data_IF_603481544921
#
_entry.id   IF_603481544921
#
_cell.length_a   1.000
_cell.length_b   1.000
_cell.length_c   1.000
_cell.angle_alpha   90.00
_cell.angle_beta   90.00
_cell.angle_gamma   90.00
#
_symmetry.space_group_name_H-M   'P 1'
#
loop_
_entity.id
_entity.type
_entity.pdbx_description
1 polymer ?
#
# COMPACT_ATOMS: atom_id res chain seq x y z
N UNK A 1 -9.22 21.02 -13.49
CA UNK A 1 -8.45 20.31 -12.95
C UNK A 1 -8.52 19.29 -12.23
N UNK A 2 -8.00 17.91 -12.20
CA UNK A 2 -7.96 16.81 -11.43
C UNK A 2 -7.32 16.77 -9.84
N UNK A 3 -7.91 15.91 -9.12
CA UNK A 3 -6.99 15.38 -7.93
C UNK A 3 -7.15 14.43 -7.73
N UNK A 4 -6.72 13.32 -7.24
CA UNK A 4 -6.76 12.16 -7.05
C UNK A 4 -6.09 11.72 -5.52
N UNK A 5 -7.02 10.78 -5.16
CA UNK A 5 -6.49 10.44 -3.23
C UNK A 5 -5.26 9.60 -3.46
N UNK A 6 -4.85 9.01 -4.52
CA UNK A 6 -3.46 7.94 -4.92
C UNK A 6 -2.51 9.18 -5.09
N UNK A 7 -0.60 7.86 -4.34
CA UNK A 7 -0.02 8.68 -4.82
C UNK A 7 0.48 8.26 -6.74
N UNK A 8 -0.07 7.13 -6.77
CA UNK A 8 -0.14 6.51 -8.27
C UNK A 8 -0.92 7.15 -9.06
N UNK A 9 -0.72 7.13 -10.53
CA UNK A 9 -0.75 8.14 -11.53
C UNK A 9 -1.52 7.03 -12.71
N UNK A 10 -1.07 5.70 -12.43
CA UNK A 10 -1.44 5.02 -13.83
C UNK A 10 -2.81 4.76 -14.36
N UNK A 11 -3.61 5.02 -13.69
CA UNK A 11 -5.27 4.98 -13.99
C UNK A 11 -5.82 6.59 -14.38
N UNK A 12 -4.95 7.28 -14.62
CA UNK A 12 -4.87 8.79 -15.28
C UNK A 12 -4.25 8.74 -16.41
N UNK A 13 -5.06 9.51 -17.34
CA UNK A 13 -4.67 9.79 -18.75
C UNK A 13 -3.79 11.05 -18.74
N UNK A 14 -2.29 11.10 -18.75
CA UNK A 14 -1.46 12.47 -18.33
C UNK A 14 -1.54 13.46 -19.64
N UNK A 15 -1.04 12.12 -20.39
CA UNK A 15 -1.13 12.75 -21.92
C UNK A 15 -2.48 13.90 -22.51
N UNK A 16 -3.55 13.61 -22.29
CA UNK A 16 -5.01 13.43 -22.62
C UNK A 16 -5.23 15.14 -21.38
N UNK A 17 -4.66 14.84 -20.53
CA UNK A 17 -5.40 16.16 -19.29
C UNK A 17 -4.23 16.98 -19.71
N UNK A 18 -3.48 17.17 -20.52
CA UNK A 18 -2.06 17.62 -20.51
C UNK A 18 -2.57 18.18 -22.24
N UNK A 19 -3.55 17.65 -23.13
CA UNK A 19 -3.54 18.57 -24.39
C UNK A 19 -4.71 19.34 -23.99
N UNK A 20 -5.39 19.00 -22.92
CA UNK A 20 -6.64 19.74 -22.68
C UNK A 20 -6.16 20.89 -21.71
N UNK A 21 -5.33 21.04 -21.12
CA UNK A 21 -4.71 22.25 -20.24
C UNK A 21 -5.21 22.00 -18.69
N UNK A 22 -5.89 20.38 -18.53
CA UNK A 22 -6.17 20.05 -17.25
C UNK A 22 -5.05 19.58 -16.24
N UNK A 23 -4.80 20.53 -15.61
CA UNK A 23 -3.71 20.17 -14.37
C UNK A 23 -4.33 18.94 -13.37
N UNK A 24 -3.50 18.40 -12.87
CA UNK A 24 -3.05 17.09 -12.15
C UNK A 24 -3.15 16.86 -10.68
N UNK A 25 -3.22 16.87 -10.26
CA UNK A 25 -2.44 17.03 -8.54
C UNK A 25 -2.95 15.89 -7.98
N UNK A 26 -2.06 15.09 -6.85
CA UNK A 26 -2.48 14.19 -6.41
C UNK A 26 -2.35 13.90 -4.62
N UNK A 27 -1.61 12.53 -4.03
CA UNK A 27 -2.23 12.67 -2.69
C UNK A 27 -0.78 13.05 -1.83
N UNK A 28 0.41 13.31 -3.26
CA UNK A 28 1.65 13.85 -2.39
C UNK A 28 2.37 12.12 -1.76
N UNK A 29 3.45 12.93 -1.11
CA UNK A 29 4.26 11.85 0.15
C UNK A 29 3.41 11.48 1.78
N UNK A 30 2.04 12.16 1.51
CA UNK A 30 1.00 11.83 2.66
C UNK A 30 1.12 10.16 3.31
N UNK A 31 0.97 9.36 2.30
CA UNK A 31 1.21 7.94 2.42
C UNK A 31 2.72 7.17 3.03
N UNK A 32 3.72 8.18 2.78
CA UNK A 32 5.29 7.27 2.32
C UNK A 32 5.53 6.66 3.65
N UNK A 33 4.85 6.89 4.89
CA UNK A 33 5.60 7.08 6.36
C UNK A 33 4.64 5.10 6.29
N UNK A 34 3.36 5.06 6.14
CA UNK A 34 2.62 3.92 6.32
C UNK A 34 3.12 3.12 5.47
N UNK A 35 3.30 3.33 4.10
CA UNK A 35 3.75 2.58 3.51
C UNK A 35 5.32 1.52 3.48
N UNK A 36 5.79 3.00 4.09
CA UNK A 36 7.23 2.18 4.80
C UNK A 36 7.26 1.01 6.01
N UNK A 37 6.35 1.74 6.53
CA UNK A 37 6.12 0.71 7.93
C UNK A 37 5.16 -0.59 7.34
N UNK A 38 4.46 -0.30 6.66
CA UNK A 38 4.07 -1.81 6.04
C UNK A 38 5.58 -2.91 5.38
N UNK A 39 5.99 -2.01 4.72
CA UNK A 39 6.84 -2.83 3.94
C UNK A 39 7.86 -3.64 4.75
N UNK A 40 8.33 -2.62 5.69
CA UNK A 40 9.20 -3.35 7.07
C UNK A 40 8.40 -4.49 7.81
N UNK A 41 6.95 -4.38 8.78
CA UNK A 41 6.01 -5.15 8.69
C UNK A 41 6.27 -6.68 7.74
N UNK A 42 6.01 -6.49 6.47
CA UNK A 42 6.32 -7.84 5.38
C UNK A 42 7.56 -8.56 5.52
N UNK A 43 8.35 -7.64 5.52
CA UNK A 43 9.42 -8.33 5.57
C UNK A 43 9.83 -9.04 6.87
N UNK A 44 9.44 -8.58 7.89
CA UNK A 44 9.61 -8.93 9.21
C UNK A 44 8.60 -10.46 9.35
N UNK A 45 7.54 -10.40 9.16
CA UNK A 45 6.77 -11.58 8.88
C UNK A 45 7.55 -13.00 8.16
N UNK A 46 7.67 -12.30 6.40
CA UNK A 46 8.71 -12.81 5.54
C UNK A 46 9.41 -14.23 6.45
N UNK A 47 10.34 -13.36 7.27
CA UNK A 47 11.58 -13.57 7.47
C UNK A 47 11.90 -14.92 9.04
N UNK A 48 10.58 -14.38 9.56
CA UNK A 48 10.02 -14.81 10.83
C UNK A 48 9.51 -15.32 11.43
N UNK A 49 8.28 -15.49 10.34
CA UNK A 49 7.26 -16.52 9.93
C UNK A 49 6.50 -15.41 11.27
N UNK A 50 5.96 -14.75 11.37
CA UNK A 50 5.39 -14.09 12.62
C UNK A 50 4.08 -14.56 12.56
N UNK A 51 3.30 -14.73 11.53
CA UNK A 51 1.85 -14.81 10.68
C UNK A 51 1.51 -15.75 10.98
N UNK A 52 2.68 -16.79 10.55
CA UNK A 52 2.62 -18.45 10.47
C UNK A 52 2.69 -19.03 12.04
N UNK A 53 3.85 -18.30 12.73
CA UNK A 53 3.43 -19.18 14.02
C UNK A 53 2.56 -18.58 14.90
N UNK A 54 1.89 -17.24 14.62
CA UNK A 54 0.36 -17.04 15.47
C UNK A 54 -0.63 -17.94 14.91
N UNK A 55 -0.57 -18.08 13.95
CA UNK A 55 -1.61 -19.39 13.38
C UNK A 55 -1.79 -21.05 13.77
N UNK A 56 -0.17 -20.77 14.00
CA UNK A 56 -0.01 -22.66 14.66
C UNK A 56 -0.29 -22.83 16.35
N UNK A 57 0.33 -21.68 16.76
CA UNK A 57 -0.02 -21.24 18.65
C UNK A 57 -1.73 -21.76 18.62
N UNK A 58 -2.35 -20.50 17.86
CA UNK A 58 -3.98 -20.55 17.67
C UNK A 58 -4.26 -21.34 17.18
N UNK A 59 -4.05 -22.29 16.40
CA UNK A 59 -4.46 -23.85 16.27
C UNK A 59 -3.89 -24.66 17.54
N UNK A 60 -3.49 -24.57 18.37
CA UNK A 60 -3.30 -25.60 19.30
C UNK A 60 -2.25 -26.32 18.60
N UNK A 61 -1.15 -26.67 17.49
CA UNK A 61 -0.43 -27.49 16.99
C UNK A 61 1.16 -27.07 18.05
N UNK A 62 1.12 -25.95 18.57
CA UNK A 62 2.68 -26.10 19.48
C UNK A 62 2.63 -27.06 20.58
N UNK A 63 1.16 -27.53 21.60
CA UNK A 63 0.85 -28.50 22.36
C UNK A 63 1.17 -29.86 22.23
N UNK A 64 0.49 -29.97 20.59
CA UNK A 64 0.50 -31.64 19.77
C UNK A 64 1.37 -31.96 19.49
N UNK A 65 2.21 -30.79 18.47
CA UNK A 65 3.41 -31.14 17.23
C UNK A 65 4.97 -30.76 17.74
N UNK A 66 4.61 -29.80 19.36
CA UNK A 66 6.00 -29.22 19.84
C UNK A 66 6.79 -27.73 18.91
N UNK A 67 7.79 -27.88 18.47
CA UNK A 67 8.25 -27.18 18.51
C UNK A 67 8.01 -26.25 17.12
N UNK A 68 7.91 -24.81 16.80
CA UNK A 68 7.70 -24.70 15.42
C UNK A 68 8.83 -24.76 14.46
N UNK A 69 8.75 -24.71 13.32
CA UNK A 69 9.60 -24.78 12.59
C UNK A 69 10.63 -23.05 12.42
N UNK A 70 11.89 -23.37 12.15
CA UNK A 70 13.14 -22.23 11.65
C UNK A 70 12.66 -20.73 10.59
N UNK A 71 12.72 -19.85 11.28
CA UNK A 71 13.00 -18.97 9.57
C UNK A 71 13.98 -19.60 8.64
N UNK A 72 14.07 -18.43 7.64
CA UNK A 72 15.53 -18.89 6.60
C UNK A 72 16.09 -17.30 6.26
N UNK A 73 16.78 -17.12 5.48
CA UNK A 73 17.52 -16.13 4.95
C UNK A 73 15.87 -15.60 3.58
N UNK A 74 16.21 -14.75 3.66
CA UNK A 74 14.81 -14.16 2.46
C UNK A 74 14.92 -15.20 0.79
N UNK A 75 13.83 -16.22 1.30
CA UNK A 75 13.36 -16.75 0.25
C UNK A 75 11.69 -16.86 -0.43
N UNK A 76 11.14 -15.55 0.30
CA UNK A 76 9.61 -15.31 0.27
C UNK A 76 9.22 -14.08 -0.23
N UNK A 77 8.45 -14.14 0.26
CA UNK A 77 7.32 -12.26 -0.47
C UNK A 77 6.49 -12.05 0.42
N UNK A 78 6.43 -10.89 0.41
CA UNK A 78 5.29 -9.59 0.95
C UNK A 78 4.88 -8.98 0.14
N UNK A 79 3.61 -9.23 0.20
CA UNK A 79 2.70 -9.63 -1.71
C UNK A 79 1.48 -7.88 -0.44
N UNK A 80 1.67 -6.76 -0.84
CA UNK A 80 0.19 -5.75 -0.40
C UNK A 80 -0.37 -5.70 -1.57
N UNK A 81 0.09 -5.53 -2.92
CA UNK A 81 -0.51 -5.46 -4.26
C UNK A 81 -0.70 -6.51 -5.26
N UNK A 82 -1.61 -6.73 -5.57
CA UNK A 82 -1.46 -8.03 -6.99
C UNK A 82 -2.46 -7.40 -8.50
N UNK A 83 -1.62 -8.48 -9.10
CA UNK A 83 -1.94 -8.14 -10.27
C UNK A 83 -3.85 -7.77 -10.91
N UNK A 84 -4.60 -8.39 -10.45
CA UNK A 84 -6.24 -8.46 -10.62
C UNK A 84 -6.55 -8.48 -9.30
N UNK A 85 -6.54 -7.30 -8.34
CA UNK A 85 -7.31 -7.36 -7.24
C UNK A 85 -8.57 -7.15 -7.43
N UNK A 86 -9.76 -7.80 -6.24
CA UNK A 86 -9.25 -8.83 -5.00
C UNK A 86 -8.93 -9.66 -5.60
N UNK A 87 -8.63 -10.73 -6.83
CA UNK A 87 -8.40 -11.72 -7.38
C UNK A 87 -7.07 -11.97 -6.55
N UNK A 88 -6.22 -12.84 -5.77
CA UNK A 88 -5.35 -13.36 -5.41
C UNK A 88 -4.65 -14.50 -6.26
N UNK A 89 -3.90 -15.19 -6.60
CA UNK A 89 -3.42 -16.37 -6.92
C UNK A 89 -3.64 -17.42 -6.35
N UNK A 90 -4.49 -18.94 -6.68
CA UNK A 90 -4.66 -19.53 -5.55
C UNK A 90 -3.48 -20.02 -5.19
N UNK A 91 -2.67 -20.46 -5.86
CA UNK A 91 -1.25 -21.23 -5.67
C UNK A 91 -0.38 -20.00 -4.38
N UNK A 92 -0.54 -19.27 -4.22
CA UNK A 92 0.20 -18.16 -3.14
C UNK A 92 -0.66 -18.00 -1.66
N UNK A 93 -1.80 -18.84 -1.42
CA UNK A 93 -2.50 -19.16 -0.05
C UNK A 93 -1.47 -20.70 0.24
N UNK A 94 -1.52 -21.46 -0.76
CA UNK A 94 -0.78 -22.85 -0.25
C UNK A 94 1.34 -22.42 -0.17
N UNK A 95 1.17 -21.49 0.40
CA UNK A 95 2.84 -20.70 0.67
C UNK A 95 3.09 -20.48 2.04
N UNK A 96 3.44 -21.12 2.92
CA UNK A 96 4.27 -20.94 4.13
C UNK A 96 5.49 -19.70 4.12
N UNK A 97 5.96 -19.47 2.95
CA UNK A 97 6.95 -18.24 2.39
C UNK A 97 6.52 -17.28 2.33
N UNK A 98 5.30 -17.01 2.04
CA UNK A 98 4.31 -15.84 1.46
C UNK A 98 3.39 -15.24 2.49
N UNK A 99 3.44 -13.83 2.40
CA UNK A 99 2.71 -13.04 3.18
C UNK A 99 1.81 -12.24 2.58
N UNK A 100 0.76 -12.15 2.63
CA UNK A 100 -0.46 -11.27 1.36
C UNK A 100 -1.38 -10.83 2.61
N UNK A 101 -1.02 -9.72 2.55
CA UNK A 101 -1.60 -7.72 2.23
C UNK A 101 -2.51 -7.23 1.35
N UNK A 102 -3.79 -7.24 1.75
CA UNK A 102 -4.87 -7.14 1.00
C UNK A 102 -4.78 -5.24 0.48
N UNK A 103 -3.68 -4.97 0.23
CA UNK A 103 -3.55 -3.06 -0.25
C UNK A 103 -3.91 -2.18 0.36
N UNK A 104 -3.66 -2.24 1.67
CA UNK A 104 -4.04 -1.48 2.97
C UNK A 104 -2.80 -0.82 3.22
N UNK A 105 -1.61 -0.56 2.56
CA UNK A 105 -0.40 -0.13 2.94
C UNK A 105 -0.76 0.98 3.76
N UNK A 106 -1.57 2.12 3.43
CA UNK A 106 -1.91 3.56 3.62
C UNK A 106 -3.34 3.26 4.41
N UNK A 107 -4.01 2.38 5.00
CA UNK A 107 -4.81 2.14 6.08
C UNK A 107 -4.44 2.64 6.97
N UNK A 108 -4.12 3.83 7.62
CA UNK A 108 -4.41 4.29 9.08
C UNK A 108 -4.78 5.27 8.94
N UNK A 109 -5.36 5.52 10.31
CA UNK A 109 -6.40 6.81 10.68
C UNK A 109 -5.71 7.89 10.56
N UNK A 110 -4.49 8.15 10.53
CA UNK A 110 -3.81 9.48 10.29
C UNK A 110 -3.97 9.17 8.39
N UNK A 111 -3.32 8.43 7.75
CA UNK A 111 -3.00 8.44 6.88
C UNK A 111 -4.90 8.74 6.09
N UNK A 112 -5.77 8.17 6.44
CA UNK A 112 -7.32 8.55 6.48
C UNK A 112 -7.59 9.99 6.56
N UNK A 113 -7.21 10.57 7.60
CA UNK A 113 -7.85 12.02 7.98
C UNK A 113 -6.96 13.03 7.19
N UNK A 114 -5.91 12.42 6.28
CA UNK A 114 -5.21 13.91 6.08
C UNK A 114 -5.21 13.67 4.45
N UNK A 115 -5.14 12.83 3.53
CA UNK A 115 -5.71 12.20 2.57
C UNK A 115 -6.85 13.79 2.22
N UNK A 116 -8.16 13.37 2.20
CA UNK A 116 -9.30 14.17 2.19
C UNK A 116 -8.91 15.91 2.42
N UNK A 117 -8.37 16.30 3.37
CA UNK A 117 -7.80 17.47 3.79
C UNK A 117 -6.94 17.97 2.23
N UNK A 118 -5.84 17.05 2.05
CA UNK A 118 -5.03 17.50 1.00
C UNK A 118 -5.46 17.50 -0.41
N UNK A 119 -6.28 16.95 -0.59
CA UNK A 119 -7.17 17.09 -1.95
C UNK A 119 -8.05 18.17 -1.58
N UNK A 120 -8.75 18.48 -0.79
CA UNK A 120 -9.37 19.53 -0.17
C UNK A 120 -8.21 21.50 -0.73
N UNK A 121 -7.98 20.98 -0.09
CA UNK A 121 -6.54 22.04 0.03
C UNK A 121 -6.35 22.87 -1.39
N UNK A 122 -5.45 21.00 -1.73
CA UNK A 122 -5.66 21.45 -3.95
C UNK A 122 -6.44 22.59 -4.58
N UNK A 123 -7.94 21.67 -4.65
CA UNK A 123 -8.51 22.32 -5.20
C UNK A 123 -9.11 23.68 -4.40
N UNK A 124 -8.90 23.94 -3.20
CA UNK A 124 -9.00 25.75 -2.81
C UNK A 124 -7.67 26.31 -3.20
N UNK A 125 -6.55 25.68 -3.69
CA UNK A 125 -5.67 26.35 -4.10
C UNK A 125 -5.69 26.38 -5.45
N UNK A 126 -6.49 25.67 -6.23
CA UNK A 126 -6.67 26.01 -7.73
C UNK A 126 -7.53 26.93 -7.78
N UNK A 127 -8.90 27.44 -7.37
CA UNK A 127 -10.09 28.17 -7.19
C UNK A 127 -9.84 29.12 -6.56
N UNK A 128 -8.60 29.29 -6.00
CA UNK A 128 -8.03 30.83 -5.55
C UNK A 128 -6.85 31.27 -6.56
N UNK A 129 -6.52 30.52 -7.12
CA UNK A 129 -5.19 31.25 -7.95
C UNK A 129 -4.38 30.48 -7.85
N UNK A 130 -3.89 30.22 -6.37
CA UNK A 130 -2.97 29.63 -5.44
C UNK A 130 -2.09 28.30 -5.91
N UNK A 131 -0.53 28.50 -6.11
CA UNK A 131 0.02 27.12 -6.29
C UNK A 131 -0.57 25.90 -5.60
N UNK A 132 -0.85 25.01 -6.02
CA UNK A 132 -0.71 23.65 -5.65
C UNK A 132 -0.11 23.24 -4.75
N UNK A 133 -0.78 22.14 -4.19
CA UNK A 133 0.30 21.74 -2.93
C UNK A 133 1.53 20.48 -4.00
N UNK A 134 0.54 19.91 -3.94
CA UNK A 134 1.15 18.57 -5.05
C UNK A 134 1.21 18.78 -6.73
N UNK A 135 1.50 19.39 -7.30
CA UNK A 135 1.31 19.61 -8.67
C UNK A 135 1.86 18.04 -9.38
N UNK A 136 1.35 17.48 -9.87
CA UNK A 136 1.89 16.79 -10.64
C UNK A 136 2.74 16.81 -11.86
N UNK A 137 4.07 17.13 -12.12
CA UNK A 137 4.98 17.10 -13.05
C UNK A 137 5.11 16.10 -13.49
N UNK A 138 5.26 15.91 -15.10
CA UNK A 138 5.97 14.48 -15.69
C UNK A 138 7.07 14.99 -15.69
N UNK A 139 8.35 14.25 -15.72
CA UNK A 139 9.60 14.17 -16.17
C UNK A 139 9.61 14.37 -17.95
#
# INVERSE_FOLDING_TARGET
MMVTTSSGLNHIDMPECRRRGIAVANAGSVPSEDVADLVVGLLIDVLRKVSASDRYVRGGLWTTNGDFTLGSKIKGAGLDVFEKEPDVPKELFELDNVVLSPHCAMWTWEAFDDRPKYVVANLEAFFSNKPLLSPVVDD
#
